data_IF_992503927557
#
_entry.id   IF_992503927557
#
_cell.length_a   1.000
_cell.length_b   1.000
_cell.length_c   1.000
_cell.angle_alpha   90.00
_cell.angle_beta   90.00
_cell.angle_gamma   90.00
#
_symmetry.space_group_name_H-M   'P 1'
#
loop_
_entity.id
_entity.type
_entity.pdbx_description
1 polymer ?
#
# COMPACT_ATOMS: atom_id res chain seq x y z
N UNK A 1 9.16 -18.54 -7.96
CA UNK A 1 7.66 -18.19 -7.48
C UNK A 1 7.47 -19.03 -9.10
N UNK A 2 6.44 -20.59 -8.28
CA UNK A 2 6.37 -21.71 -9.55
C UNK A 2 5.15 -20.61 -11.05
N UNK A 3 5.54 -20.63 -11.88
CA UNK A 3 5.08 -20.17 -13.33
C UNK A 3 3.14 -20.08 -13.27
N UNK A 4 2.98 -21.89 -12.64
CA UNK A 4 1.59 -22.19 -12.42
C UNK A 4 0.80 -21.61 -11.44
N UNK A 5 0.81 -21.22 -10.42
CA UNK A 5 0.60 -20.24 -9.26
C UNK A 5 -0.24 -18.99 -9.75
N UNK A 6 0.71 -18.25 -10.37
CA UNK A 6 1.11 -16.81 -10.92
C UNK A 6 -0.29 -16.26 -12.21
N UNK A 7 -0.50 -17.87 -12.95
CA UNK A 7 -1.32 -17.72 -13.63
C UNK A 7 -2.74 -18.66 -13.59
N UNK A 8 -2.71 -18.68 -12.67
CA UNK A 8 -3.79 -19.42 -11.49
C UNK A 8 -4.77 -17.83 -10.77
N UNK A 9 -3.53 -17.31 -10.33
CA UNK A 9 -3.86 -16.09 -9.70
C UNK A 9 -4.64 -14.93 -10.58
N UNK A 10 -4.13 -14.90 -11.92
CA UNK A 10 -4.45 -13.68 -12.62
C UNK A 10 -5.54 -14.03 -13.22
N UNK A 11 -5.82 -15.62 -13.43
CA UNK A 11 -7.30 -16.22 -14.04
C UNK A 11 -8.28 -15.82 -12.68
N UNK A 12 -7.84 -16.08 -11.50
CA UNK A 12 -8.90 -15.35 -10.60
C UNK A 12 -8.83 -14.06 -10.59
N UNK A 13 -8.13 -13.36 -10.41
CA UNK A 13 -8.19 -11.82 -10.40
C UNK A 13 -8.70 -11.30 -11.98
N UNK A 14 -8.82 -11.83 -12.93
CA UNK A 14 -9.78 -11.86 -13.69
C UNK A 14 -10.85 -11.58 -13.95
N UNK A 15 -11.44 -12.88 -13.53
CA UNK A 15 -12.74 -13.50 -13.43
C UNK A 15 -13.44 -12.61 -12.00
N UNK A 16 -12.99 -12.48 -10.58
CA UNK A 16 -13.45 -11.12 -9.73
C UNK A 16 -13.80 -10.15 -10.58
N UNK A 17 -12.58 -9.25 -11.23
CA UNK A 17 -13.35 -8.32 -11.96
C UNK A 17 -14.69 -8.45 -12.79
N UNK A 18 -14.37 -9.05 -13.80
CA UNK A 18 -15.37 -9.57 -15.19
C UNK A 18 -16.86 -9.48 -14.18
N UNK A 19 -17.35 -10.15 -13.00
CA UNK A 19 -17.98 -10.84 -11.98
C UNK A 19 -18.57 -9.16 -11.78
N UNK A 20 -17.67 -8.75 -10.65
CA UNK A 20 -17.95 -7.60 -10.51
C UNK A 20 -18.70 -6.68 -11.78
N UNK A 21 -18.40 -6.47 -13.00
CA UNK A 21 -18.65 -5.86 -13.94
C UNK A 21 -19.96 -6.07 -14.49
N UNK A 22 -19.93 -7.47 -14.52
CA UNK A 22 -21.36 -7.23 -14.97
C UNK A 22 -22.40 -7.22 -13.89
N UNK A 23 -22.58 -7.73 -12.49
CA UNK A 23 -23.26 -7.38 -11.27
C UNK A 23 -23.28 -5.65 -10.59
N UNK A 24 -22.34 -4.75 -11.81
CA UNK A 24 -22.74 -3.22 -11.46
C UNK A 24 -23.37 -2.99 -12.89
N UNK A 25 -23.22 -3.82 -14.04
CA UNK A 25 -24.54 -3.15 -14.94
C UNK A 25 -25.31 -3.68 -14.93
N UNK A 26 -25.73 -4.78 -13.94
CA UNK A 26 -26.82 -5.40 -13.65
C UNK A 26 -27.89 -4.49 -12.68
N UNK A 27 -26.86 -3.97 -11.56
CA UNK A 27 -27.85 -3.47 -10.83
C UNK A 27 -28.17 -1.99 -11.53
N UNK A 28 -27.03 -0.98 -12.61
CA UNK A 28 -27.47 -0.08 -12.82
C UNK A 28 -28.58 -0.25 -13.55
N UNK A 29 -28.46 -1.33 -14.41
CA UNK A 29 -30.21 -1.62 -15.22
C UNK A 29 -31.33 -1.30 -14.90
N UNK A 30 -31.29 -1.91 -13.35
CA UNK A 30 -32.26 -2.71 -12.65
C UNK A 30 -32.50 -1.18 -11.86
N UNK A 31 -31.84 -0.11 -11.87
CA UNK A 31 -31.92 1.44 -11.04
C UNK A 31 -32.67 2.15 -12.38
N UNK A 32 -32.68 1.82 -13.76
CA UNK A 32 -33.12 2.49 -14.55
C UNK A 32 -34.63 2.05 -14.48
N UNK A 33 -35.00 0.74 -14.37
CA UNK A 33 -36.29 0.90 -13.87
C UNK A 33 -37.01 0.82 -12.95
N UNK A 34 -36.40 0.73 -11.83
CA UNK A 34 -37.17 1.36 -10.20
C UNK A 34 -36.66 2.45 -9.80
N UNK A 35 -36.26 3.47 -11.07
CA UNK A 35 -35.97 4.78 -10.36
C UNK A 35 -34.84 4.83 -9.80
N UNK A 36 -34.18 4.19 -9.01
CA UNK A 36 -33.15 4.08 -8.12
C UNK A 36 -31.78 2.85 -8.13
N UNK A 37 -31.00 3.57 -8.63
CA UNK A 37 -29.94 2.20 -8.61
C UNK A 37 -29.43 2.36 -7.35
N UNK A 38 -28.75 1.10 -7.20
CA UNK A 38 -28.24 0.33 -6.21
C UNK A 38 -26.88 0.69 -6.29
N UNK A 39 -26.42 2.09 -5.62
CA UNK A 39 -25.23 2.87 -5.81
C UNK A 39 -24.47 2.36 -4.47
N UNK A 40 -24.78 1.51 -3.57
CA UNK A 40 -24.21 1.14 -2.30
C UNK A 40 -23.76 -0.09 -3.08
N UNK A 41 -24.41 -1.19 -3.86
CA UNK A 41 -23.69 -2.39 -3.98
C UNK A 41 -22.94 -2.20 -5.20
N UNK A 42 -22.64 -1.00 -5.98
CA UNK A 42 -22.10 -0.38 -7.31
C UNK A 42 -20.59 -0.82 -6.58
N UNK A 43 -20.80 0.85 -5.79
CA UNK A 43 -19.20 1.10 -4.80
C UNK A 43 -18.66 -0.27 -4.21
N UNK A 44 -19.26 -0.85 -3.58
CA UNK A 44 -18.93 -2.25 -2.62
C UNK A 44 -17.91 -3.07 -4.13
N UNK A 45 -18.56 -3.12 -4.87
CA UNK A 45 -17.77 -4.06 -6.30
C UNK A 45 -17.05 -3.13 -6.94
N UNK A 46 -16.81 -1.67 -6.99
CA UNK A 46 -15.50 -1.22 -7.61
C UNK A 46 -14.57 -1.24 -6.41
N UNK A 47 -14.79 -0.94 -4.91
CA UNK A 47 -13.93 -1.16 -4.31
C UNK A 47 -13.23 -2.31 -4.12
N UNK A 48 -13.98 -3.29 -4.06
CA UNK A 48 -12.87 -4.63 -4.24
C UNK A 48 -12.66 -4.56 -5.25
N UNK A 49 -12.70 -4.66 -6.08
CA UNK A 49 -11.76 -5.18 -7.72
C UNK A 49 -11.01 -3.83 -8.31
N UNK A 50 -10.97 -2.49 -7.70
CA UNK A 50 -10.37 -1.62 -8.29
C UNK A 50 -8.63 -1.74 -8.18
N UNK A 51 -7.74 -2.43 -7.25
CA UNK A 51 -6.40 -2.87 -7.40
C UNK A 51 -6.60 -4.36 -8.16
N UNK A 52 -7.28 -5.09 -8.41
CA UNK A 52 -7.06 -6.34 -9.20
C UNK A 52 -6.49 -5.74 -10.69
N UNK A 53 -6.94 -5.18 -11.68
CA UNK A 53 -6.25 -4.68 -12.91
C UNK A 53 -4.75 -4.79 -12.66
N UNK A 54 -4.50 -4.32 -11.55
CA UNK A 54 -2.17 -4.29 -11.50
C UNK A 54 -2.33 -5.82 -11.18
N UNK A 55 -3.09 -6.52 -11.09
CA UNK A 55 -2.48 -8.09 -10.72
C UNK A 55 -2.71 -8.67 -12.91
N UNK A 56 -3.50 -8.25 -13.10
CA UNK A 56 -4.29 -8.59 -14.76
C UNK A 56 -2.65 -8.06 -15.88
N UNK A 57 -1.98 -7.13 -15.27
CA UNK A 57 -0.82 -6.90 -16.11
C UNK A 57 0.62 -7.67 -15.83
N UNK A 58 1.90 -6.84 -16.80
CA UNK A 58 2.98 -7.60 -16.11
C UNK A 58 3.49 -6.81 -14.61
N UNK A 59 2.34 -5.80 -14.36
CA UNK A 59 2.60 -5.22 -12.44
C UNK A 59 2.92 -6.31 -11.72
N UNK A 60 4.17 -6.89 -11.51
CA UNK A 60 4.45 -7.46 -9.90
C UNK A 60 3.58 -6.61 -9.42
N UNK A 61 2.72 -6.48 -8.58
CA UNK A 61 2.62 -6.21 -7.00
C UNK A 61 3.87 -7.22 -6.69
N UNK A 62 4.84 -6.31 -6.27
CA UNK A 62 6.07 -6.46 -5.48
C UNK A 62 5.92 -7.69 -4.71
N UNK A 63 5.97 -9.47 -4.95
CA UNK A 63 5.87 -10.23 -4.24
C UNK A 63 6.80 -9.85 -2.99
N UNK A 64 5.90 -9.39 -2.20
CA UNK A 64 6.51 -9.43 -0.87
C UNK A 64 6.93 -10.54 -0.03
N UNK A 65 7.51 -10.79 0.67
CA UNK A 65 8.18 -12.10 1.73
C UNK A 65 6.91 -12.11 3.11
N UNK A 66 6.85 -13.09 2.86
CA UNK A 66 5.43 -13.69 3.99
C UNK A 66 6.63 -14.21 5.32
N UNK A 67 5.80 -14.07 6.62
CA UNK A 67 6.55 -14.31 7.45
C UNK A 67 6.83 -16.04 7.66
N UNK A 68 7.40 -16.26 8.82
CA UNK A 68 8.15 -18.10 8.84
C UNK A 68 6.73 -18.98 9.05
N UNK A 69 6.65 -20.05 8.13
CA UNK A 69 5.63 -21.01 7.81
C UNK A 69 4.74 -20.66 6.53
N UNK A 70 4.89 -19.27 6.05
CA UNK A 70 4.57 -19.32 4.74
C UNK A 70 4.68 -20.32 3.40
N UNK A 71 3.31 -20.65 2.67
CA UNK A 71 3.86 -21.57 1.28
C UNK A 71 4.81 -21.30 0.26
N UNK A 72 5.37 -19.94 0.52
CA UNK A 72 6.70 -19.85 -0.48
C UNK A 72 6.43 -18.21 -1.19
N UNK A 73 7.32 -18.08 -1.77
CA UNK A 73 7.96 -16.73 -2.63
C UNK A 73 6.69 -16.29 -3.31
N UNK A 74 5.46 -15.71 -3.48
CA UNK A 74 4.39 -15.28 -4.44
C UNK A 74 3.07 -15.56 -3.32
N UNK A 75 2.28 -14.41 -3.04
CA UNK A 75 0.95 -15.03 -2.63
C UNK A 75 0.73 -14.43 -1.81
N UNK A 76 0.55 -12.56 -1.81
CA UNK A 76 -0.07 -11.54 -1.35
C UNK A 76 -1.35 -10.92 -2.50
N UNK A 77 -1.49 -11.58 -3.55
CA UNK A 77 -2.21 -11.21 -4.32
C UNK A 77 -3.69 -10.76 -4.12
N UNK A 78 -4.56 -11.74 -3.52
CA UNK A 78 -5.65 -11.70 -2.52
C UNK A 78 -5.47 -11.16 -1.17
N UNK A 79 -4.41 -11.29 -0.58
CA UNK A 79 -4.59 -10.49 1.14
C UNK A 79 -4.55 -9.90 1.08
N UNK A 80 -4.09 -8.39 0.41
CA UNK A 80 -4.47 -7.26 0.49
C UNK A 80 -6.31 -6.96 0.52
N UNK A 81 -6.45 -7.47 -0.80
CA UNK A 81 -8.26 -7.10 -1.13
C UNK A 81 -9.15 -7.96 0.24
N UNK A 82 -8.25 -9.46 0.71
CA UNK A 82 -9.28 -9.68 1.82
C UNK A 82 -9.13 -9.31 2.98
N UNK A 83 -8.12 -8.58 3.56
CA UNK A 83 -7.66 -7.91 4.65
C UNK A 83 -7.90 -6.50 4.35
N UNK A 84 -8.42 -5.96 3.25
CA UNK A 84 -9.42 -4.64 3.05
C UNK A 84 -10.74 -4.65 2.82
N UNK A 85 -11.06 -5.93 3.03
CA UNK A 85 -12.43 -6.22 2.21
C UNK A 85 -13.81 -5.69 3.73
N UNK A 86 -14.98 -5.11 3.22
CA UNK A 86 -15.60 -5.20 4.12
C UNK A 86 -16.11 -6.24 4.57
N UNK A 87 -16.76 -6.76 5.40
CA UNK A 87 -17.87 -7.80 5.73
C UNK A 87 -19.19 -8.14 4.53
N UNK A 88 -18.94 -7.48 4.34
CA UNK A 88 -19.93 -7.76 2.49
C UNK A 88 -19.50 -8.08 1.65
N UNK A 89 -18.26 -7.25 1.11
CA UNK A 89 -16.99 -7.53 0.33
C UNK A 89 -16.31 -9.02 0.50
N UNK A 90 -16.26 -9.53 2.08
CA UNK A 90 -15.57 -10.76 1.77
C UNK A 90 -16.13 -11.86 1.63
N UNK A 91 -18.11 -11.47 2.19
CA UNK A 91 -18.94 -12.84 1.73
C UNK A 91 -19.12 -12.99 0.25
N UNK A 92 -18.85 -11.47 -0.56
CA UNK A 92 -19.35 -11.49 -1.74
C UNK A 92 -17.70 -12.52 -2.24
N UNK A 93 -16.34 -12.08 -2.04
CA UNK A 93 -15.41 -12.69 -2.53
C UNK A 93 -14.79 -14.13 -2.19
N UNK A 94 -15.93 -14.61 -0.95
CA UNK A 94 -16.09 -16.17 -0.74
C UNK A 94 -16.58 -16.90 -1.41
N UNK A 95 -17.75 -16.10 -1.83
CA UNK A 95 -18.75 -16.94 -3.15
C UNK A 95 -18.02 -17.07 -3.99
N UNK A 96 -17.41 -16.23 -4.62
CA UNK A 96 -16.88 -15.93 -5.91
C UNK A 96 -15.81 -16.82 -5.97
N UNK A 97 -14.99 -17.29 -5.05
CA UNK A 97 -13.78 -17.89 -5.02
C UNK A 97 -14.08 -19.67 -4.49
N UNK A 98 -15.25 -20.02 -4.39
CA UNK A 98 -16.07 -21.12 -4.04
C UNK A 98 -16.46 -21.53 -5.54
N UNK A 99 -17.17 -20.70 -6.22
CA UNK A 99 -17.54 -20.78 -7.57
C UNK A 99 -16.58 -21.05 -8.85
N UNK A 100 -15.18 -20.58 -8.08
CA UNK A 100 -14.22 -21.05 -9.38
C UNK A 100 -13.11 -22.02 -8.51
N UNK A 101 -13.84 -22.43 -7.76
CA UNK A 101 -12.72 -23.71 -6.53
C UNK A 101 -11.67 -23.23 -6.62
N UNK A 102 -11.44 -22.19 -6.06
CA UNK A 102 -10.04 -21.79 -5.41
C UNK A 102 -10.50 -21.75 -4.03
N UNK A 103 -8.82 -22.74 -3.18
CA UNK A 103 -8.92 -22.43 -1.76
C UNK A 103 -8.19 -21.32 -1.71
N UNK A 104 -9.37 -20.61 -0.85
CA UNK A 104 -9.20 -19.46 0.15
C UNK A 104 -9.36 -19.34 1.34
N UNK A 105 -8.54 -20.71 1.85
CA UNK A 105 -9.03 -20.61 3.11
C UNK A 105 -7.04 -20.12 4.04
N UNK A 106 -6.40 -20.17 3.16
CA UNK A 106 -4.88 -19.40 3.74
C UNK A 106 -5.55 -17.90 4.02
N UNK A 107 -6.46 -16.94 3.38
CA UNK A 107 -6.68 -15.74 3.80
C UNK A 107 -7.27 -15.87 4.98
N UNK A 108 -8.18 -16.70 5.58
CA UNK A 108 -8.80 -16.87 6.71
C UNK A 108 -7.57 -17.54 7.97
N UNK A 109 -6.26 -18.17 7.66
CA UNK A 109 -5.36 -18.90 8.23
C UNK A 109 -4.66 -17.89 8.59
N UNK A 110 -4.29 -16.63 7.88
CA UNK A 110 -3.05 -15.62 7.90
C UNK A 110 -3.77 -14.63 8.28
N UNK A 111 -5.00 -14.42 9.35
CA UNK A 111 -5.56 -13.22 9.75
C UNK A 111 -4.23 -12.07 10.03
N UNK A 112 -4.57 -11.20 10.38
CA UNK A 112 -3.94 -9.79 11.16
C UNK A 112 -2.62 -9.84 10.68
N UNK A 113 -2.39 -8.86 9.66
CA UNK A 113 -0.76 -8.96 9.29
C UNK A 113 -0.04 -8.36 10.43
N UNK A 114 1.01 -9.32 10.60
CA UNK A 114 2.24 -9.10 11.84
C UNK A 114 2.67 -7.72 11.94
N UNK A 115 2.19 -7.01 12.52
CA UNK A 115 2.77 -5.82 13.54
C UNK A 115 3.90 -5.76 13.87
N UNK A 116 5.18 -5.63 12.99
CA UNK A 116 6.53 -5.62 13.09
C UNK A 116 6.56 -3.92 13.91
N UNK A 117 6.92 -3.98 14.92
CA UNK A 117 6.92 -3.05 15.98
C UNK A 117 8.07 -2.62 15.63
N UNK A 118 9.54 -3.05 15.70
CA UNK A 118 10.44 -2.88 15.18
C UNK A 118 11.55 -3.27 13.86
N UNK A 119 11.97 -2.27 13.43
CA UNK A 119 12.62 -2.42 12.07
C UNK A 119 13.95 -4.51 12.46
N UNK A 120 13.69 -5.22 11.76
CA UNK A 120 14.63 -6.50 11.61
C UNK A 120 16.04 -5.99 11.72
N UNK A 121 16.89 -6.56 13.26
CA UNK A 121 18.08 -6.10 13.49
C UNK A 121 18.80 -7.21 12.48
N UNK A 122 18.50 -8.27 11.85
CA UNK A 122 19.40 -8.99 11.22
C UNK A 122 18.63 -9.26 9.71
N UNK A 123 20.34 -9.42 8.78
CA UNK A 123 19.94 -9.77 7.42
C UNK A 123 19.44 -10.70 7.06
N UNK A 124 18.11 -10.78 6.74
CA UNK A 124 17.61 -11.78 5.66
C UNK A 124 17.89 -12.29 4.01
N UNK A 125 18.82 -13.75 3.55
CA UNK A 125 19.39 -13.86 3.16
C UNK A 125 18.35 -14.30 1.82
N UNK A 126 17.28 -14.73 2.12
CA UNK A 126 15.80 -15.11 1.48
C UNK A 126 16.02 -14.92 -0.45
N UNK A 127 15.60 -15.53 -1.17
CA UNK A 127 15.58 -15.49 -2.92
C UNK A 127 14.75 -14.71 -2.63
N UNK A 128 14.98 -13.40 -3.28
CA UNK A 128 14.04 -11.85 -3.31
C UNK A 128 14.65 -10.62 -2.31
N UNK A 129 15.22 -11.41 -1.58
CA UNK A 129 16.69 -11.05 -0.21
C UNK A 129 17.14 -9.69 -1.73
N UNK A 130 17.73 -8.57 -0.54
CA UNK A 130 18.75 -7.84 -0.44
C UNK A 130 18.85 -7.25 -2.12
N UNK A 131 17.59 -6.40 -3.07
CA UNK A 131 18.11 -5.35 -4.09
C UNK A 131 19.03 -4.34 -3.50
N UNK A 132 20.63 -5.03 -4.34
CA UNK A 132 21.31 -3.76 -4.33
C UNK A 132 20.45 -2.27 -4.25
N UNK A 133 20.72 -1.83 -3.22
CA UNK A 133 20.48 -0.08 -3.30
C UNK A 133 20.50 0.27 -4.89
N UNK A 134 19.89 0.76 -5.62
CA UNK A 134 20.39 1.53 -6.60
C UNK A 134 21.86 2.71 -6.36
N UNK A 135 20.87 3.59 -4.85
CA UNK A 135 21.73 4.15 -4.87
C UNK A 135 21.86 4.71 -3.29
N UNK A 136 22.36 3.93 -2.96
CA UNK A 136 22.87 3.91 -1.11
C UNK A 136 23.01 5.13 -0.83
N UNK A 137 23.90 5.77 -1.45
CA UNK A 137 24.43 7.13 -0.94
C UNK A 137 23.54 8.25 -1.08
N UNK A 138 22.31 8.20 -1.75
CA UNK A 138 21.06 8.61 -1.67
C UNK A 138 20.02 8.23 -0.45
N UNK A 139 20.62 7.45 0.49
CA UNK A 139 19.16 7.17 1.73
C UNK A 139 19.67 7.93 2.84
N UNK A 140 18.39 8.52 3.14
CA UNK A 140 18.21 9.70 3.93
C UNK A 140 17.85 9.14 5.47
N UNK A 141 18.27 9.49 6.81
CA UNK A 141 17.28 9.72 7.77
C UNK A 141 17.01 10.71 7.96
N UNK A 142 15.65 11.34 8.41
CA UNK A 142 15.11 12.51 8.38
C UNK A 142 14.68 12.50 9.73
N UNK A 143 14.64 13.67 10.36
CA UNK A 143 13.91 13.69 11.51
C UNK A 143 12.32 14.11 11.20
N UNK A 144 11.17 14.07 12.38
CA UNK A 144 10.27 14.15 11.90
C UNK A 144 9.70 15.20 11.58
N UNK A 145 10.20 16.34 11.81
CA UNK A 145 10.23 17.81 11.07
C UNK A 145 10.44 17.55 9.64
N UNK A 146 11.08 17.51 9.55
CA UNK A 146 12.01 17.32 8.12
C UNK A 146 10.93 16.73 7.32
N UNK A 147 10.52 14.92 7.42
CA UNK A 147 9.46 14.18 6.80
C UNK A 147 8.38 14.94 6.66
N UNK A 148 7.42 15.84 7.83
CA UNK A 148 6.92 16.47 7.48
C UNK A 148 6.80 17.44 6.44
N UNK A 149 7.92 18.41 6.99
CA UNK A 149 7.79 19.46 5.76
C UNK A 149 7.76 19.02 4.35
N UNK A 150 8.47 17.91 4.03
CA UNK A 150 8.65 17.40 2.76
C UNK A 150 7.00 16.62 2.18
N UNK A 151 6.57 15.90 3.02
CA UNK A 151 5.28 15.73 2.81
C UNK A 151 4.02 16.71 2.34
N UNK A 152 4.43 18.00 3.20
CA UNK A 152 3.75 19.17 2.98
C UNK A 152 3.95 19.87 1.40
N UNK A 153 5.29 19.91 0.77
CA UNK A 153 6.19 19.99 -0.01
C UNK A 153 5.91 19.48 -1.24
N UNK A 154 5.69 18.52 -1.18
CA UNK A 154 5.38 17.16 -2.19
C UNK A 154 3.67 18.09 -2.61
N UNK A 155 2.48 18.07 -1.36
CA UNK A 155 1.21 18.47 -2.20
C UNK A 155 1.53 19.41 -2.78
N UNK A 156 1.88 20.81 -2.12
CA UNK A 156 1.93 22.35 -2.46
C UNK A 156 2.32 22.34 -3.78
N UNK A 157 3.84 21.77 -4.24
CA UNK A 157 4.23 21.50 -5.54
C UNK A 157 3.43 20.87 -6.86
N UNK A 158 2.18 20.46 -6.43
CA UNK A 158 1.53 19.48 -7.31
C UNK A 158 1.97 17.88 -7.87
N UNK A 159 3.04 17.77 -6.82
CA UNK A 159 3.13 16.57 -7.16
C UNK A 159 2.48 14.70 -6.79
N UNK A 160 1.45 15.17 -5.62
CA UNK A 160 0.32 14.55 -5.71
C UNK A 160 -0.46 14.97 -5.45
N UNK A 161 -1.90 14.46 -5.37
CA UNK A 161 -3.33 15.20 -5.41
C UNK A 161 -3.79 14.78 -3.87
N UNK A 162 -2.76 13.88 -2.93
CA UNK A 162 -3.48 13.53 -1.55
C UNK A 162 -2.70 14.39 -0.77
N UNK A 163 -3.63 14.52 0.46
CA UNK A 163 -2.99 15.89 1.55
C UNK A 163 -2.58 15.25 2.70
N UNK A 164 -1.38 15.01 3.08
CA UNK A 164 -0.46 14.61 4.42
C UNK A 164 -0.90 14.94 5.78
N UNK A 165 -1.80 15.70 5.95
CA UNK A 165 -2.15 16.28 7.32
C UNK A 165 -2.16 15.11 8.45
N UNK A 166 -3.20 14.37 8.00
CA UNK A 166 -3.51 13.33 8.70
C UNK A 166 -2.20 12.90 9.04
N UNK A 167 -1.57 12.16 7.91
CA UNK A 167 -0.45 11.24 8.14
C UNK A 167 0.53 12.45 9.21
N UNK A 168 0.99 13.36 8.76
CA UNK A 168 1.80 14.51 9.46
C UNK A 168 1.43 13.96 10.83
N UNK A 169 0.33 14.58 11.10
CA UNK A 169 -0.27 14.57 12.58
C UNK A 169 -0.21 13.22 13.80
N UNK A 170 0.21 12.04 12.72
CA UNK A 170 0.40 10.53 13.47
C UNK A 170 1.89 10.55 13.34
N UNK A 171 2.83 11.05 12.73
CA UNK A 171 4.03 10.78 12.90
C UNK A 171 4.66 10.98 14.40
N UNK A 172 5.50 9.50 15.27
CA UNK A 172 6.51 9.59 16.21
C UNK A 172 7.04 11.37 16.58
N UNK A 173 6.68 11.73 17.52
CA UNK A 173 7.45 13.04 17.71
C UNK A 173 8.79 12.65 18.33
N UNK A 174 9.87 13.54 17.79
CA UNK A 174 11.33 13.32 17.87
C UNK A 174 11.88 11.63 17.35
N UNK A 175 10.89 11.09 16.46
CA UNK A 175 11.86 10.47 15.92
C UNK A 175 12.34 10.52 14.30
N UNK A 176 12.46 9.54 14.32
CA UNK A 176 13.61 9.08 12.72
C UNK A 176 12.87 8.46 11.52
N UNK A 177 12.87 9.06 10.16
CA UNK A 177 12.41 8.30 9.31
C UNK A 177 13.68 8.28 8.27
N UNK A 178 13.30 6.96 7.67
CA UNK A 178 14.01 6.65 6.62
C UNK A 178 13.49 6.56 5.06
N UNK A 179 13.94 7.61 4.32
CA UNK A 179 13.66 8.30 2.87
C UNK A 179 14.69 6.88 1.99
N UNK A 180 13.94 6.47 0.84
CA UNK A 180 14.40 5.40 0.12
C UNK A 180 14.08 5.89 -1.32
N UNK A 181 15.63 6.20 -2.09
CA UNK A 181 15.14 6.24 -3.15
C UNK A 181 14.55 4.84 -4.37
N UNK A 182 13.46 5.20 -4.43
CA UNK A 182 12.77 3.68 -5.46
C UNK A 182 13.83 3.77 -6.93
N UNK A 183 13.61 2.16 -7.19
CA UNK A 183 14.67 1.90 -8.66
C UNK A 183 14.37 2.35 -9.16
N UNK A 184 14.96 2.43 -10.85
CA UNK A 184 14.32 2.68 -12.24
C UNK A 184 13.34 2.08 -12.43
N UNK A 185 13.00 1.01 -12.27
CA UNK A 185 12.37 -0.06 -12.74
C UNK A 185 11.24 -0.27 -11.59
N UNK A 186 10.99 0.29 -11.09
CA UNK A 186 10.14 0.57 -9.53
C UNK A 186 8.98 1.24 -10.81
N UNK A 187 7.78 0.92 -10.27
CA UNK A 187 6.36 1.72 -10.74
C UNK A 187 5.90 2.72 -10.75
N UNK A 188 5.94 3.14 -10.81
CA UNK A 188 5.67 4.83 -10.59
C UNK A 188 4.33 5.13 -10.88
N UNK A 189 3.69 5.38 -9.22
CA UNK A 189 1.87 6.05 -9.42
C UNK A 189 1.93 7.18 -9.97
N UNK A 190 2.30 7.59 -11.74
CA UNK A 190 1.77 8.72 -11.98
C UNK A 190 2.72 8.71 -13.20
N UNK A 191 2.88 10.00 -13.62
CA UNK A 191 3.55 9.96 -14.69
C UNK A 191 4.90 10.72 -14.08
N UNK A 192 6.42 9.76 -15.06
CA UNK A 192 7.20 10.86 -14.91
C UNK A 192 7.56 11.93 -15.18
N UNK A 193 8.30 12.89 -14.21
CA UNK A 193 8.41 13.78 -14.47
C UNK A 193 10.12 14.42 -14.16
N UNK A 194 11.04 15.35 -15.82
CA UNK A 194 11.87 15.41 -14.99
C UNK A 194 12.16 16.10 -13.62
N UNK A 195 13.82 15.13 -12.73
CA UNK A 195 14.14 14.98 -11.85
C UNK A 195 13.39 15.02 -10.52
N UNK A 196 11.81 14.89 -10.79
CA UNK A 196 11.20 14.39 -9.65
C UNK A 196 11.27 12.56 -9.76
N UNK A 197 11.58 12.29 -8.59
CA UNK A 197 11.60 10.82 -8.11
C UNK A 197 10.83 10.51 -6.92
N UNK A 198 10.12 9.22 -7.21
CA UNK A 198 9.39 8.41 -5.95
C UNK A 198 10.30 8.39 -5.08
N UNK A 199 10.34 8.01 -4.11
CA UNK A 199 10.91 7.24 -2.46
C UNK A 199 10.02 6.64 -2.06
N UNK A 200 10.54 5.73 -1.44
CA UNK A 200 9.96 4.51 -0.24
C UNK A 200 10.42 5.58 0.96
N UNK A 201 9.62 5.39 2.05
CA UNK A 201 9.79 6.44 3.29
C UNK A 201 9.28 5.41 4.25
N UNK A 202 9.95 4.80 5.41
CA UNK A 202 9.58 3.88 6.25
C UNK A 202 9.81 5.40 7.73
N UNK A 203 8.50 5.07 8.00
CA UNK A 203 7.77 6.22 8.77
C UNK A 203 7.42 5.19 10.14
N UNK A 204 7.89 6.10 11.64
CA UNK A 204 7.48 5.84 12.68
C UNK A 204 6.23 6.17 13.13
N UNK A 205 5.26 5.79 13.77
CA UNK A 205 4.00 6.41 13.98
C UNK A 205 4.01 6.51 15.49
N UNK A 206 3.43 7.38 15.98
CA UNK A 206 3.04 7.40 17.26
C UNK A 206 2.65 6.39 18.27
N UNK A 207 1.93 5.57 17.76
CA UNK A 207 1.76 4.47 18.37
C UNK A 207 2.88 3.37 18.44
N UNK A 208 4.36 3.90 17.81
CA UNK A 208 5.21 2.75 17.69
C UNK A 208 5.38 1.85 16.15
N UNK A 209 4.53 2.00 15.72
CA UNK A 209 3.97 1.06 14.34
C UNK A 209 5.43 1.70 13.69
N UNK A 210 5.77 0.85 12.64
CA UNK A 210 6.63 0.99 11.75
C UNK A 210 6.02 0.94 10.25
N UNK A 211 5.58 2.18 9.51
CA UNK A 211 4.73 1.81 8.51
C UNK A 211 5.30 2.32 6.91
N UNK A 212 5.24 1.67 5.97
CA UNK A 212 5.43 2.00 4.26
C UNK A 212 4.86 2.88 3.91
N UNK A 213 5.30 3.56 3.66
CA UNK A 213 4.62 5.16 2.56
C UNK A 213 5.42 5.67 1.55
N UNK A 214 5.03 6.80 0.57
CA UNK A 214 5.90 7.24 -0.69
C UNK A 214 5.44 8.45 -0.38
N UNK A 215 6.70 9.10 -1.22
CA UNK A 215 7.17 10.05 -1.10
C UNK A 215 7.90 10.74 -3.03
N UNK A 216 7.21 11.65 -3.08
CA UNK A 216 7.77 12.37 -4.04
C UNK A 216 8.12 13.49 -4.49
N UNK A 217 9.54 13.80 -4.49
CA UNK A 217 10.83 14.65 -4.23
C UNK A 217 11.50 15.25 -5.72
N UNK A 218 11.53 16.14 -5.58
CA UNK A 218 12.83 16.57 -6.35
C UNK A 218 13.75 15.90 -5.99
N UNK A 219 14.77 15.40 -7.17
CA UNK A 219 16.12 14.46 -6.71
C UNK A 219 17.19 15.24 -6.06
N UNK A 220 17.06 16.72 -6.34
CA UNK A 220 17.95 18.17 -5.60
C UNK A 220 17.46 18.35 -4.36
N UNK A 221 16.16 18.33 -4.06
CA UNK A 221 15.64 18.50 -2.74
C UNK A 221 16.05 17.46 -1.06
N UNK A 222 16.26 16.41 -2.14
CA UNK A 222 16.68 15.11 -1.14
C UNK A 222 18.17 15.13 -1.02
N UNK A 223 19.02 15.02 -2.29
CA UNK A 223 20.30 15.01 -2.33
C UNK A 223 21.11 16.59 -1.39
N UNK A 224 20.16 17.43 -1.17
CA UNK A 224 20.78 18.66 -0.10
C UNK A 224 20.19 18.45 1.33
N UNK A 225 19.64 17.20 1.49
CA UNK A 225 19.54 16.84 3.17
C UNK A 225 21.11 15.98 3.35
N UNK A 226 21.51 16.19 4.83
CA UNK A 226 22.77 15.98 5.49
C UNK A 226 22.57 14.31 5.47
N UNK A 227 24.21 13.74 4.79
CA UNK A 227 23.67 12.07 5.14
C UNK A 227 23.79 12.09 6.30
N UNK A 228 22.85 11.63 7.36
CA UNK A 228 22.39 11.27 8.35
C UNK A 228 23.16 9.91 9.00
N UNK A 229 23.64 8.74 8.29
CA UNK A 229 24.20 7.78 8.80
C UNK A 229 25.59 7.20 8.08
N UNK A 230 26.17 6.30 9.00
CA UNK A 230 27.66 5.70 8.27
C UNK A 230 26.77 4.69 6.70
N UNK A 231 27.72 5.12 6.11
CA UNK A 231 27.89 4.31 4.94
C UNK A 231 26.96 2.94 5.01
N UNK A 232 27.36 1.90 5.76
CA UNK A 232 27.49 0.52 6.22
C UNK A 232 25.39 0.98 6.65
N UNK A 233 25.48 1.47 7.52
CA UNK A 233 23.94 1.61 8.07
C UNK A 233 22.64 2.14 6.98
N UNK A 234 23.81 2.95 6.08
CA UNK A 234 22.95 3.33 5.11
C UNK A 234 22.14 2.50 4.11
N UNK A 235 23.90 1.64 3.49
CA UNK A 235 23.52 -0.01 2.69
C UNK A 235 22.60 -0.94 3.51
N UNK A 236 21.95 -0.98 5.25
CA UNK A 236 21.33 -1.73 5.60
C UNK A 236 20.46 -1.50 5.44
N UNK A 237 19.67 -0.28 5.47
CA UNK A 237 17.98 0.71 5.42
C UNK A 237 18.27 0.19 4.11
N UNK A 238 18.38 0.33 3.03
CA UNK A 238 18.03 0.54 1.27
C UNK A 238 17.42 -0.78 1.17
N UNK A 239 18.87 -1.71 1.25
CA UNK A 239 18.28 -3.61 1.32
C UNK A 239 17.12 -3.70 2.47
N UNK A 240 16.05 -3.19 3.06
CA UNK A 240 15.31 -3.74 3.50
C UNK A 240 13.98 -4.17 2.97
N UNK A 241 13.49 -5.30 3.17
CA UNK A 241 13.12 -6.13 2.06
C UNK A 241 11.36 -5.14 2.42
N UNK A 242 10.87 -5.42 1.28
CA UNK A 242 9.53 -4.72 0.83
C UNK A 242 8.42 -5.66 1.88
N UNK A 243 8.11 -5.29 2.81
CA UNK A 243 6.93 -6.01 3.48
C UNK A 243 7.26 -5.96 5.09
N UNK A 244 8.28 -5.57 5.65
CA UNK A 244 8.73 -4.89 6.93
C UNK A 244 7.83 -4.45 7.54
N UNK A 245 7.42 -2.85 6.24
CA UNK A 245 6.80 -1.95 7.39
C UNK A 245 5.21 -2.18 6.83
N UNK A 246 3.95 -1.85 7.73
CA UNK A 246 2.60 -1.88 7.71
C UNK A 246 2.36 -0.76 6.42
N UNK A 247 1.29 -0.93 5.60
CA UNK A 247 0.66 -0.31 4.76
C UNK A 247 0.21 1.37 5.54
N UNK A 248 0.63 2.11 4.80
CA UNK A 248 -0.20 3.66 5.27
C UNK A 248 -1.34 3.42 5.60
N UNK A 249 -2.38 3.22 4.49
CA UNK A 249 -3.40 2.87 4.01
C UNK A 249 -4.17 1.53 5.24
N UNK A 250 -3.78 0.93 5.31
CA UNK A 250 -3.89 -0.33 6.60
C UNK A 250 -3.83 0.19 8.20
N UNK A 251 -2.76 0.93 8.12
CA UNK A 251 -2.18 1.20 9.65
C UNK A 251 -3.45 2.64 9.88
N UNK A 252 -4.02 3.45 8.94
CA UNK A 252 -4.73 4.25 9.16
C UNK A 252 -6.53 3.67 9.52
N UNK A 253 -6.88 3.03 8.81
CA UNK A 253 -7.99 1.93 9.02
C UNK A 253 -8.20 1.05 10.14
N UNK A 254 -7.39 0.31 10.97
CA UNK A 254 -6.85 -0.27 12.54
C UNK A 254 -6.64 0.77 13.27
N UNK A 255 -6.08 1.62 13.22
CA UNK A 255 -5.94 3.51 13.89
C UNK A 255 -7.08 3.91 14.36
N UNK A 256 -7.87 4.13 13.03
CA UNK A 256 -9.42 4.28 13.22
C UNK A 256 -10.16 3.27 14.27
N UNK A 257 -10.18 1.68 13.41
CA UNK A 257 -10.96 1.17 14.92
C UNK A 257 -10.73 0.76 16.12
N UNK A 258 -9.53 1.07 16.11
CA UNK A 258 -8.84 1.00 17.56
C UNK A 258 -9.14 2.33 18.66
N UNK A 259 -9.01 3.09 17.71
CA UNK A 259 -9.56 4.46 18.55
C UNK A 259 -10.09 5.14 17.16
N UNK A 260 -11.82 5.40 17.52
CA UNK A 260 -12.70 5.61 16.72
C UNK A 260 -13.21 7.47 17.36
N UNK A 261 -12.34 8.08 18.12
CA UNK A 261 -12.57 9.08 18.23
C UNK A 261 -11.24 10.03 18.90
N UNK A 262 -10.22 9.30 17.91
CA UNK A 262 -8.85 9.78 18.00
C UNK A 262 -8.79 11.01 17.41
N UNK A 263 -8.66 12.18 18.01
CA UNK A 263 -8.54 13.79 18.07
C UNK A 263 -8.11 14.02 16.84
N UNK A 264 -6.54 13.45 16.39
CA UNK A 264 -6.25 13.46 15.31
C UNK A 264 -6.73 13.29 14.09
N UNK A 265 -7.15 11.97 13.83
CA UNK A 265 -8.04 12.05 13.09
C UNK A 265 -9.44 12.29 12.72
N UNK A 266 -10.24 13.28 13.65
CA UNK A 266 -11.16 14.36 13.69
C UNK A 266 -10.71 15.36 13.27
N UNK A 267 -9.53 16.22 13.85
CA UNK A 267 -9.25 17.10 13.13
C UNK A 267 -8.65 17.49 11.49
N UNK A 268 -8.35 16.00 10.91
CA UNK A 268 -8.12 15.87 9.29
C UNK A 268 -9.04 15.32 8.83
N UNK A 269 -10.49 15.17 8.81
CA UNK A 269 -11.40 14.06 8.37
C UNK A 269 -11.03 14.09 6.79
N UNK A 270 -11.08 12.65 6.73
CA UNK A 270 -10.95 12.24 4.54
C UNK A 270 -12.31 13.24 4.29
N UNK A 271 -11.65 14.39 2.78
CA UNK A 271 -12.33 14.78 2.44
C UNK A 271 -13.20 13.55 0.98
N UNK A 272 -14.24 13.36 1.27
CA UNK A 272 -14.92 12.81 0.68
C UNK A 272 -14.74 12.89 -0.88
N UNK A 273 -14.05 12.37 -1.48
CA UNK A 273 -13.73 12.54 -3.30
C UNK A 273 -15.07 13.03 -3.97
N UNK A 274 -14.91 14.43 -4.09
CA UNK A 274 -16.39 14.74 -4.73
C UNK A 274 -16.60 14.45 -5.93
N UNK A 275 -17.52 13.73 -6.31
CA UNK A 275 -18.70 12.57 -6.98
C UNK A 275 -18.19 13.36 -8.77
N UNK A 276 -17.91 14.75 -9.00
CA UNK A 276 -17.98 15.66 -9.81
C UNK A 276 -16.90 15.75 -10.90
N UNK A 277 -15.86 14.93 -9.66
CA UNK A 277 -14.40 14.99 -11.23
C UNK A 277 -14.51 13.76 -11.58
N UNK A 278 -15.06 12.78 -11.69
CA UNK A 278 -14.69 11.65 -12.16
C UNK A 278 -15.54 11.60 -13.52
#
# INVERSE_FOLDING_TARGET
MNRRLCRDEQRIAAHLVYQALLEIRAAATAGQRSGEPDLQRMHMLADVVHNLPGILGTGRISARSGPDGWPGPGTFTFYWLWTTASPAQKNWLIEQLQNLEYDYTYLDRYGEWPVYTEPPTSLSLRPGGWRRPYDATSVRIVPTETLANLLTEEFARGLTSKRSDRLIAHLKPGATHTVIPNQPDDIFFGPRRQGIWEYRVLQQMEDGALIDGHLRAFRTTIAELPPSAAKLKRLYLAALPLGHARDTGLWFRDHQSADPNCPRCAAHPQRPIPLADI
#
